data_IF_684969048688
#
_entry.id   IF_684969048688
#
_cell.length_a   1.000
_cell.length_b   1.000
_cell.length_c   1.000
_cell.angle_alpha   90.00
_cell.angle_beta   90.00
_cell.angle_gamma   90.00
#
_symmetry.space_group_name_H-M   'P 1'
#
loop_
_entity.id
_entity.type
_entity.pdbx_description
1 polymer ?
#
# COMPACT_ATOMS: atom_id res chain seq x y z
N UNK A 1 15.80 -8.79 33.56
CA UNK A 1 14.99 -7.65 33.26
C UNK A 1 14.62 -8.31 31.92
N UNK A 2 13.82 -8.51 31.34
CA UNK A 2 13.33 -8.71 29.89
C UNK A 2 13.37 -7.45 29.29
N UNK A 3 13.61 -6.54 28.74
CA UNK A 3 13.09 -5.90 27.28
C UNK A 3 11.98 -6.27 26.90
N UNK A 4 10.98 -5.50 26.51
CA UNK A 4 9.71 -5.41 25.80
C UNK A 4 9.68 -6.31 24.15
N UNK A 5 9.18 -7.32 24.01
CA UNK A 5 8.39 -7.66 22.81
C UNK A 5 7.11 -6.86 23.02
N UNK A 6 6.76 -5.42 22.07
CA UNK A 6 5.76 -5.39 22.33
C UNK A 6 5.49 -4.45 21.07
N UNK A 7 6.41 -4.24 19.33
CA UNK A 7 6.22 -4.49 18.30
C UNK A 7 5.54 -5.51 17.73
N UNK A 8 4.93 -6.40 17.48
CA UNK A 8 4.88 -7.90 17.10
C UNK A 8 2.84 -7.74 16.94
N UNK A 9 2.67 -6.76 17.65
CA UNK A 9 1.09 -6.84 17.52
C UNK A 9 0.51 -5.70 16.75
N UNK A 10 0.61 -5.05 16.54
CA UNK A 10 0.70 -3.65 15.98
C UNK A 10 -0.04 -3.87 14.15
N UNK A 11 1.14 -4.17 13.62
CA UNK A 11 1.14 -4.44 12.29
C UNK A 11 0.74 -5.69 11.76
N UNK A 12 0.33 -7.16 13.27
CA UNK A 12 -0.39 -7.89 12.26
C UNK A 12 -1.85 -7.70 12.34
N UNK A 13 -2.65 -6.86 12.95
CA UNK A 13 -3.60 -6.17 13.15
C UNK A 13 -3.76 -5.39 12.07
N UNK A 14 -2.79 -4.65 11.29
CA UNK A 14 -2.77 -3.95 9.86
C UNK A 14 -2.98 -5.03 8.69
N UNK A 15 -1.68 -5.60 8.65
CA UNK A 15 -1.85 -6.96 7.51
C UNK A 15 -3.33 -7.90 7.63
N UNK A 16 -3.66 -7.91 8.74
CA UNK A 16 -5.36 -8.97 8.61
C UNK A 16 -5.99 -7.85 8.00
N UNK A 17 -6.32 -7.05 8.24
CA UNK A 17 -7.44 -5.99 7.85
C UNK A 17 -6.89 -5.66 6.24
N UNK A 18 -5.66 -5.28 5.77
CA UNK A 18 -5.48 -5.18 4.35
C UNK A 18 -5.51 -6.62 3.34
N UNK A 19 -5.40 -8.04 4.13
CA UNK A 19 -5.69 -8.83 3.66
C UNK A 19 -7.29 -8.99 3.10
N UNK A 20 -8.37 -8.54 3.82
CA UNK A 20 -9.45 -8.43 3.99
C UNK A 20 -9.81 -7.58 2.24
N UNK A 21 -9.49 -6.10 2.05
CA UNK A 21 -9.51 -5.54 1.29
C UNK A 21 -8.70 -6.32 -0.46
N UNK A 22 -7.24 -6.13 0.12
CA UNK A 22 -6.33 -7.02 -0.76
C UNK A 22 -6.59 -8.18 -1.47
N UNK A 23 -7.39 -9.24 -1.22
CA UNK A 23 -7.59 -10.83 -1.22
C UNK A 23 -9.06 -10.10 -1.96
N UNK A 24 -9.71 -9.16 -1.86
CA UNK A 24 -11.05 -8.81 -2.44
C UNK A 24 -10.55 -8.05 -4.02
N UNK A 25 -9.26 -7.47 -4.00
CA UNK A 25 -9.22 -6.67 -5.06
C UNK A 25 -8.39 -7.96 -6.25
N UNK A 26 -7.85 -9.03 -5.65
CA UNK A 26 -7.05 -9.68 -6.41
C UNK A 26 -7.51 -11.67 -6.47
N UNK A 27 -8.76 -11.47 -5.63
CA UNK A 27 -9.83 -12.78 -5.77
C UNK A 27 -10.35 -13.26 -6.87
N UNK A 28 -10.26 -14.30 -7.55
CA UNK A 28 -9.95 -15.00 -8.85
C UNK A 28 -8.91 -15.59 -9.56
N UNK A 29 -9.02 -16.66 -9.99
CA UNK A 29 -7.83 -17.59 -10.73
C UNK A 29 -6.90 -17.15 -11.70
N UNK A 30 -6.08 -18.13 -12.08
CA UNK A 30 -4.57 -17.60 -12.60
C UNK A 30 -4.61 -16.11 -12.88
N UNK A 31 -3.34 -15.60 -12.28
CA UNK A 31 -3.30 -14.10 -12.36
C UNK A 31 -2.92 -13.57 -13.59
N UNK A 32 -4.66 -12.87 -13.92
CA UNK A 32 -4.84 -11.85 -15.19
C UNK A 32 -3.45 -10.78 -15.21
N UNK A 33 -3.26 -10.26 -16.70
CA UNK A 33 -2.62 -9.08 -16.66
C UNK A 33 -3.12 -7.94 -15.91
N UNK A 34 -3.83 -7.90 -15.85
CA UNK A 34 -4.75 -6.58 -15.26
C UNK A 34 -4.39 -6.91 -13.81
N UNK A 35 -4.54 -7.67 -12.87
CA UNK A 35 -4.37 -7.88 -11.86
C UNK A 35 -3.02 -7.92 -11.39
N UNK A 36 -2.15 -8.18 -12.34
CA UNK A 36 -0.37 -8.51 -12.24
C UNK A 36 -0.35 -6.89 -12.08
N UNK A 37 -0.79 -5.95 -12.89
CA UNK A 37 -0.64 -4.86 -12.75
C UNK A 37 -1.17 -3.57 -11.81
N UNK A 38 -2.17 -3.74 -11.40
CA UNK A 38 -2.73 -3.31 -10.13
C UNK A 38 -1.66 -3.30 -8.95
N UNK A 39 -1.15 -5.17 -8.64
CA UNK A 39 -0.37 -5.28 -7.58
C UNK A 39 0.83 -4.60 -7.81
N UNK A 40 1.44 -4.52 -9.13
CA UNK A 40 2.97 -3.65 -9.04
C UNK A 40 1.94 -2.19 -9.17
N UNK A 41 1.37 -1.63 -8.92
CA UNK A 41 1.03 0.08 -8.91
C UNK A 41 0.89 -0.30 -7.37
N UNK A 42 0.11 -1.17 -7.01
CA UNK A 42 -0.07 -1.00 -5.03
C UNK A 42 1.41 -0.84 -4.82
N UNK A 43 2.24 -1.77 -4.75
CA UNK A 43 3.75 -1.84 -4.11
C UNK A 43 4.33 -0.68 -4.62
N UNK A 44 4.42 -0.39 -6.44
CA UNK A 44 5.12 1.20 -6.03
C UNK A 44 4.64 2.09 -5.36
N UNK A 45 3.06 2.26 -5.09
CA UNK A 45 3.19 3.56 -4.93
C UNK A 45 3.22 3.45 -3.29
N UNK A 46 3.24 2.40 -2.81
CA UNK A 46 3.55 1.94 -1.31
C UNK A 46 4.70 2.21 -0.97
N UNK A 47 5.73 1.93 -2.32
CA UNK A 47 7.61 2.41 -1.61
C UNK A 47 7.44 4.07 -2.23
N UNK A 48 7.00 4.67 -2.97
CA UNK A 48 6.63 5.97 -3.16
C UNK A 48 6.01 6.95 -1.79
N UNK A 49 5.10 6.75 -0.90
CA UNK A 49 5.23 6.56 0.25
C UNK A 49 6.15 6.18 1.15
N UNK A 50 6.58 5.14 0.87
CA UNK A 50 7.35 4.47 2.20
C UNK A 50 8.87 5.41 2.32
N UNK A 51 9.46 6.03 0.64
CA UNK A 51 10.27 6.74 0.32
C UNK A 51 10.68 8.08 0.27
N UNK A 52 8.97 8.32 0.93
CA UNK A 52 8.80 9.94 1.36
C UNK A 52 9.90 10.34 2.50
N UNK A 53 10.17 9.49 3.28
CA UNK A 53 11.60 10.11 4.54
C UNK A 53 12.27 8.86 4.08
N UNK A 54 14.30 8.97 3.96
CA UNK A 54 14.62 7.73 4.17
C UNK A 54 15.12 7.15 4.64
N UNK A 55 14.12 6.48 5.78
CA UNK A 55 14.25 5.43 6.94
C UNK A 55 13.36 4.30 6.52
N UNK A 56 14.19 3.35 6.02
CA UNK A 56 14.02 2.12 5.83
C UNK A 56 13.98 1.58 7.52
N UNK A 57 12.81 1.23 8.09
CA UNK A 57 13.06 0.32 9.14
C UNK A 57 12.63 -1.07 8.44
N UNK A 58 13.39 -1.66 9.86
CA UNK A 58 13.28 -3.19 9.65
C UNK A 58 11.30 -3.62 10.04
N UNK A 59 11.00 -3.25 10.41
CA UNK A 59 9.64 -3.25 10.05
C UNK A 59 8.28 -3.51 9.09
N UNK A 60 9.47 -2.15 8.15
CA UNK A 60 8.45 -1.86 6.61
C UNK A 60 8.91 -2.85 5.52
N UNK A 61 10.08 -3.89 5.46
CA UNK A 61 10.59 -4.98 5.17
C UNK A 61 9.35 -5.69 5.38
N UNK A 62 9.65 -6.32 6.74
CA UNK A 62 9.02 -7.51 6.92
C UNK A 62 7.10 -7.23 6.59
N UNK A 63 7.16 -6.16 6.92
CA UNK A 63 5.25 -5.72 6.22
C UNK A 63 5.06 -6.06 4.77
N UNK A 64 6.37 -5.64 4.32
CA UNK A 64 5.84 -5.51 2.84
C UNK A 64 6.03 -7.47 2.44
N UNK A 65 6.84 -8.14 2.96
CA UNK A 65 6.59 -9.54 3.25
C UNK A 65 5.88 -10.15 3.07
N UNK A 66 5.12 -9.97 4.71
CA UNK A 66 4.04 -10.60 5.17
C UNK A 66 2.65 -10.04 4.09
N UNK A 67 3.11 -8.99 3.33
CA UNK A 67 1.82 -8.38 2.75
C UNK A 67 1.39 -9.23 0.90
N UNK A 68 3.19 -9.64 0.81
CA UNK A 68 3.08 -10.75 -0.51
C UNK A 68 2.32 -12.07 0.03
N UNK A 69 2.76 -12.92 1.11
CA UNK A 69 2.50 -13.84 2.13
C UNK A 69 0.49 -13.52 1.84
N UNK A 70 0.07 -12.67 2.26
CA UNK A 70 -1.25 -12.43 2.06
C UNK A 70 -2.13 -12.42 1.11
N UNK A 71 -1.33 -11.64 0.16
CA UNK A 71 -1.88 -11.73 -1.47
C UNK A 71 -1.61 -13.57 -1.78
N UNK A 72 -0.92 -14.00 -1.23
CA UNK A 72 -1.00 -15.54 -2.18
C UNK A 72 0.27 -15.17 -3.30
N UNK A 73 0.97 -14.59 -3.37
CA UNK A 73 1.78 -14.07 -4.23
C UNK A 73 3.23 -15.38 -4.06
N UNK A 74 3.29 -16.13 -5.39
CA UNK A 74 3.97 -17.25 -6.09
C UNK A 74 5.67 -16.18 -6.34
N UNK A 75 6.36 -17.39 -6.39
CA UNK A 75 8.03 -16.77 -6.39
C UNK A 75 8.13 -15.52 -7.38
N UNK A 76 7.80 -15.43 -8.58
CA UNK A 76 7.63 -14.46 -9.94
C UNK A 76 6.71 -13.22 -9.48
N UNK A 77 5.52 -13.79 -9.01
CA UNK A 77 4.82 -12.38 -8.31
C UNK A 77 5.72 -11.58 -7.07
N UNK A 78 6.07 -12.58 -6.23
CA UNK A 78 6.68 -11.78 -5.33
C UNK A 78 7.52 -10.88 -5.73
N UNK A 79 8.60 -11.38 -6.46
CA UNK A 79 10.13 -10.76 -7.50
C UNK A 79 9.19 -9.54 -8.03
N UNK A 80 7.86 -9.25 -8.28
CA UNK A 80 7.51 -8.80 -9.12
C UNK A 80 7.21 -7.25 -8.25
N UNK A 81 6.46 -7.52 -7.27
CA UNK A 81 5.80 -7.07 -6.50
C UNK A 81 6.94 -6.10 -5.19
N UNK A 82 8.43 -6.94 -5.12
CA UNK A 82 9.13 -6.38 -4.30
C UNK A 82 10.00 -5.76 -5.34
N UNK A 83 10.51 -5.52 -6.59
CA UNK A 83 11.02 -4.76 -7.40
C UNK A 83 9.95 -3.76 -7.79
N UNK A 84 8.89 -3.52 -7.96
CA UNK A 84 7.92 -2.66 -8.02
C UNK A 84 8.23 -1.60 -7.02
N UNK A 85 8.08 -2.24 -5.43
CA UNK A 85 8.28 -1.65 -4.73
C UNK A 85 9.42 -1.01 -4.52
N UNK A 86 10.58 -1.24 -4.33
CA UNK A 86 11.77 -0.85 -4.34
C UNK A 86 12.23 0.45 -5.60
N UNK A 87 11.18 0.28 -7.05
CA UNK A 87 11.80 1.54 -7.88
C UNK A 87 10.47 2.61 -7.11
N UNK A 88 8.98 2.49 -6.67
CA UNK A 88 8.58 3.33 -5.98
C UNK A 88 9.26 4.04 -4.63
N UNK A 89 10.30 3.68 -4.18
CA UNK A 89 10.83 3.98 -3.14
C UNK A 89 12.11 4.64 -3.36
N UNK A 90 12.61 4.33 -4.55
CA UNK A 90 13.78 4.86 -5.24
C UNK A 90 13.60 6.42 -5.90
N UNK A 91 11.87 6.56 -5.95
CA UNK A 91 11.14 8.01 -6.84
C UNK A 91 11.55 7.31 -7.67
N UNK A 92 11.94 5.60 -8.55
CA UNK A 92 12.33 6.09 -10.23
C UNK A 92 10.41 5.16 -10.80
N UNK A 93 9.90 5.89 -10.26
CA UNK A 93 8.37 5.78 -10.77
C UNK A 93 7.98 6.88 -11.34
N UNK A 94 6.74 6.46 -12.33
CA UNK A 94 6.17 8.06 -12.83
C UNK A 94 4.67 7.98 -12.15
N UNK A 95 4.01 8.66 -10.73
CA UNK A 95 3.06 8.08 -10.24
C UNK A 95 1.87 8.70 -10.61
N UNK A 96 2.20 9.63 -11.35
CA UNK A 96 1.01 9.97 -12.05
C UNK A 96 0.35 9.05 -13.53
N UNK A 97 1.55 8.70 -14.25
CA UNK A 97 1.58 7.92 -14.98
C UNK A 97 0.74 5.94 -14.48
N UNK A 98 1.78 5.46 -13.54
CA UNK A 98 1.11 4.26 -12.70
C UNK A 98 -0.46 4.35 -11.80
N UNK A 99 -0.38 5.24 -11.97
CA UNK A 99 -1.75 5.78 -11.28
C UNK A 99 -3.09 5.62 -12.53
N UNK A 100 -2.61 6.50 -13.56
CA UNK A 100 -3.29 6.55 -14.93
C UNK A 100 -3.58 4.97 -15.36
N UNK A 101 -2.59 4.15 -15.36
CA UNK A 101 -2.40 3.23 -15.68
C UNK A 101 -3.42 2.07 -14.98
N UNK A 102 -3.37 2.51 -13.82
CA UNK A 102 -4.67 1.66 -12.71
C UNK A 102 -6.08 2.18 -12.81
N UNK A 103 -6.31 3.48 -12.79
CA UNK A 103 -7.41 3.68 -13.00
C UNK A 103 -8.36 3.59 -14.11
N UNK A 104 -7.29 3.33 -16.06
CA UNK A 104 -7.92 2.68 -17.06
C UNK A 104 -8.50 1.56 -16.70
N UNK A 105 -8.09 0.90 -16.10
CA UNK A 105 -8.44 -0.63 -15.45
C UNK A 105 -9.29 -0.87 -14.63
N UNK A 106 -9.07 0.10 -13.33
CA UNK A 106 -10.00 0.08 -12.31
C UNK A 106 -10.62 1.77 -12.45
N UNK A 107 -11.58 2.34 -12.98
CA UNK A 107 -12.13 3.47 -13.04
C UNK A 107 -12.30 4.38 -11.45
N UNK A 108 -12.21 5.74 -11.32
CA UNK A 108 -12.85 6.51 -10.20
C UNK A 108 -14.02 5.75 -9.37
N UNK A 109 -14.04 5.55 -8.13
CA UNK A 109 -15.37 5.69 -7.65
C UNK A 109 -15.73 3.97 -7.55
N UNK A 110 -14.79 2.79 -7.87
CA UNK A 110 -14.78 1.05 -8.29
C UNK A 110 -14.63 0.76 -6.63
N UNK A 111 -14.80 0.04 -6.02
CA UNK A 111 -14.62 -1.03 -5.07
C UNK A 111 -12.87 -1.12 -5.48
N UNK A 112 -12.65 -1.91 -6.21
CA UNK A 112 -11.02 -1.55 -6.29
C UNK A 112 -10.44 -0.45 -6.21
N UNK A 113 -10.44 0.57 -6.98
CA UNK A 113 -9.42 1.81 -6.52
C UNK A 113 -9.82 2.04 -4.77
N UNK A 114 -11.20 2.11 -4.28
CA UNK A 114 -11.33 2.55 -2.90
C UNK A 114 -10.38 1.40 -2.07
N UNK A 115 -10.50 0.05 -2.46
CA UNK A 115 -9.59 -1.08 -1.25
C UNK A 115 -7.70 -0.79 -1.88
N UNK A 116 -7.59 -0.15 -2.85
CA UNK A 116 -6.29 0.21 -2.79
C UNK A 116 -6.06 1.74 -2.37
N UNK A 117 -6.90 2.26 -2.20
CA UNK A 117 -7.03 3.72 -1.30
C UNK A 117 -6.70 3.06 0.18
N UNK A 118 -7.54 2.26 0.29
CA UNK A 118 -7.60 1.86 1.50
C UNK A 118 -6.37 0.68 2.25
N UNK A 119 -5.86 0.30 1.52
CA UNK A 119 -4.36 0.04 1.45
C UNK A 119 -3.38 0.47 1.88
N UNK A 120 -3.54 2.06 0.95
CA UNK A 120 -2.16 2.99 0.95
C UNK A 120 -2.17 3.44 2.32
N UNK A 121 -3.61 3.66 3.29
CA UNK A 121 -3.86 4.85 3.85
C UNK A 121 -3.26 3.48 5.24
N UNK A 122 -3.48 2.76 5.29
CA UNK A 122 -3.56 1.37 6.51
C UNK A 122 -1.85 1.27 6.65
N UNK A 123 -1.35 1.73 5.22
CA UNK A 123 0.25 1.05 5.72
C UNK A 123 1.09 2.00 5.87
N UNK A 124 0.92 3.44 5.22
CA UNK A 124 0.83 4.85 5.57
C UNK A 124 0.85 5.20 6.92
N UNK A 125 -0.10 4.57 7.66
CA UNK A 125 -0.05 4.68 9.17
C UNK A 125 0.60 3.10 9.98
N UNK A 126 0.61 2.26 9.44
CA UNK A 126 1.49 1.62 9.90
C UNK A 126 2.44 1.47 11.30
N UNK A 127 2.84 2.58 11.21
CA UNK A 127 3.89 2.84 12.74
C UNK A 127 3.12 3.68 13.28
N UNK A 128 2.48 4.31 13.70
CA UNK A 128 1.88 5.05 14.21
C UNK A 128 2.53 6.65 14.29
N UNK A 129 3.09 6.98 13.18
CA UNK A 129 3.99 7.84 12.84
C UNK A 129 3.88 8.35 11.39
N UNK A 130 2.70 8.72 11.05
CA UNK A 130 2.72 9.83 9.65
C UNK A 130 3.52 11.11 9.73
N UNK A 131 4.38 11.12 8.80
CA UNK A 131 5.66 12.17 8.70
C UNK A 131 4.45 13.25 8.01
N UNK A 132 4.66 14.72 7.98
CA UNK A 132 4.49 15.80 6.71
C UNK A 132 4.57 15.42 5.41
N UNK A 133 6.22 14.35 4.77
CA UNK A 133 6.25 14.72 3.83
C UNK A 133 5.66 13.60 3.32
N UNK A 134 4.96 12.21 4.12
CA UNK A 134 4.36 11.14 3.60
C UNK A 134 2.43 11.49 3.48
N UNK A 135 2.56 12.35 4.18
CA UNK A 135 1.08 12.44 4.40
C UNK A 135 0.98 13.46 3.26
N UNK A 136 1.61 14.24 3.02
CA UNK A 136 1.48 15.17 1.32
C UNK A 136 1.28 14.39 0.12
N UNK A 137 2.36 13.47 0.20
CA UNK A 137 2.41 12.39 -1.20
C UNK A 137 1.26 11.73 -1.23
N UNK A 138 1.17 10.80 -0.29
CA UNK A 138 -0.74 10.31 0.29
C UNK A 138 -1.77 11.42 -0.23
N UNK A 139 -1.85 12.65 0.21
CA UNK A 139 -2.89 13.50 -0.04
C UNK A 139 -2.76 13.80 -2.01
N UNK A 140 -1.64 13.50 -2.06
CA UNK A 140 -1.60 14.00 -3.79
C UNK A 140 -1.95 12.58 -4.41
N UNK A 141 -1.67 11.33 -4.05
CA UNK A 141 -2.04 10.33 -4.53
C UNK A 141 -4.04 9.97 -4.24
N UNK A 142 -4.65 10.64 -2.91
CA UNK A 142 -5.62 10.62 -2.61
C UNK A 142 -6.49 11.44 -3.75
N UNK A 143 -6.13 12.33 -4.18
CA UNK A 143 -6.76 13.38 -4.76
C UNK A 143 -6.71 12.40 -6.51
N UNK A 144 -5.52 11.93 -6.89
CA UNK A 144 -5.44 11.54 -8.68
C UNK A 144 -6.43 10.14 -8.35
N UNK A 145 -6.63 9.37 -7.11
CA UNK A 145 -7.89 8.41 -6.81
C UNK A 145 -8.85 8.81 -7.36
N UNK A 146 -9.49 10.34 -7.15
CA UNK A 146 -10.93 10.90 -7.18
C UNK A 146 -11.14 10.90 -5.44
N UNK A 147 -10.66 10.38 -4.10
CA UNK A 147 -11.33 11.39 -3.07
C UNK A 147 -10.29 12.39 -2.72
N UNK A 148 -11.19 13.31 -1.81
CA UNK A 148 -11.42 14.52 -1.12
C UNK A 148 -9.87 14.36 0.09
N UNK A 149 -9.65 15.33 0.18
CA UNK A 149 -8.19 15.60 1.55
C UNK A 149 -9.29 14.87 2.54
N UNK A 150 -10.04 15.63 2.72
CA UNK A 150 -11.35 15.22 4.35
C UNK A 150 -11.74 13.62 4.27
N UNK A 151 -11.58 13.24 3.68
CA UNK A 151 -11.93 11.38 2.80
C UNK A 151 -10.48 10.68 3.65
N UNK A 152 -9.39 11.37 3.23
CA UNK A 152 -8.02 10.67 3.94
C UNK A 152 -8.16 11.42 5.31
N UNK A 153 -8.57 12.12 5.73
CA UNK A 153 -8.45 12.63 7.09
C UNK A 153 -9.43 11.53 8.05
N UNK A 154 -10.48 11.55 7.18
CA UNK A 154 -11.69 10.46 7.89
C UNK A 154 -10.92 8.78 7.97
N UNK A 155 -10.55 8.64 7.16
CA UNK A 155 -10.06 6.97 6.83
C UNK A 155 -8.42 7.30 7.94
N UNK A 156 -7.75 8.02 7.89
CA UNK A 156 -6.84 8.33 9.29
C UNK A 156 -7.37 7.62 10.40
N UNK A 157 -7.93 8.68 11.03
CA UNK A 157 -8.67 8.52 11.84
C UNK A 157 -9.83 7.61 12.11
N UNK A 158 -10.31 6.67 11.45
CA UNK A 158 -10.98 4.99 11.29
C UNK A 158 -9.57 4.24 11.46
N UNK A 159 -8.51 4.30 10.91
CA UNK A 159 -7.31 3.75 10.85
C UNK A 159 -6.50 3.51 12.61
N UNK A 160 -7.31 4.71 13.30
CA UNK A 160 -6.42 4.99 14.62
C UNK A 160 -5.35 6.43 14.33
N UNK A 161 -5.73 6.97 13.48
CA UNK A 161 -4.47 7.84 13.14
C UNK A 161 -5.25 9.61 13.50
#
# INVERSE_FOLDING_TARGET
MPFEQQSKGAFGGVIRDIKSVVSGLFSGGELEPEKQMGIEVLFAMLGVVAGADSIVTTHEAEFVNQLMDEIGLGGKGRERAFAAFNRGRRREVDVEADLDKLLAVYPKGTQEVARVFDSLVRIAAADGRMRPSERKILEQITVKLGYSAEVLTQRLEQAGF
#
